data_IF_641251607359
#
_entry.id   IF_641251607359
#
_cell.length_a   1.000
_cell.length_b   1.000
_cell.length_c   1.000
_cell.angle_alpha   90.00
_cell.angle_beta   90.00
_cell.angle_gamma   90.00
#
_symmetry.space_group_name_H-M   'P 1'
#
loop_
_entity.id
_entity.type
_entity.pdbx_description
1 polymer ?
#
# COMPACT_ATOMS: atom_id res chain seq x y z
N UNK A 1 -19.66 -23.51 -12.99
CA UNK A 1 -17.99 -23.95 -12.64
C UNK A 1 -17.81 -22.57 -11.48
N UNK A 2 -17.96 -23.70 -10.26
CA UNK A 2 -17.10 -22.91 -9.16
C UNK A 2 -15.94 -22.44 -9.40
N UNK A 3 -15.67 -21.11 -9.27
CA UNK A 3 -14.76 -20.42 -9.04
C UNK A 3 -13.59 -20.93 -8.49
N UNK A 4 -12.26 -21.47 -9.16
CA UNK A 4 -11.45 -21.40 -7.75
C UNK A 4 -10.85 -20.60 -7.31
N UNK A 5 -11.05 -20.68 -5.89
CA UNK A 5 -10.48 -19.12 -4.84
C UNK A 5 -9.34 -19.13 -4.72
N UNK A 6 -8.57 -17.85 -5.47
CA UNK A 6 -7.02 -18.31 -5.10
C UNK A 6 -5.94 -17.83 -3.95
N UNK A 7 -5.49 -18.62 -3.41
CA UNK A 7 -4.77 -17.77 -2.58
C UNK A 7 -3.55 -17.20 -2.52
N UNK A 8 -3.64 -15.88 -2.16
CA UNK A 8 -2.93 -14.50 -2.38
C UNK A 8 -1.56 -14.88 -1.62
N UNK A 9 -0.17 -14.91 -2.26
CA UNK A 9 0.69 -15.40 -1.62
C UNK A 9 1.18 -13.97 -0.33
N UNK A 10 0.89 -13.14 -0.36
CA UNK A 10 1.05 -11.88 0.85
C UNK A 10 -0.15 -12.46 2.01
N UNK A 11 -1.32 -13.42 1.64
CA UNK A 11 -2.33 -12.93 2.30
C UNK A 11 -2.30 -12.79 4.00
N UNK A 12 -1.36 -13.77 4.51
CA UNK A 12 -0.82 -14.11 6.01
C UNK A 12 -0.65 -12.40 6.77
N UNK A 13 0.66 -12.01 5.79
CA UNK A 13 0.71 -10.74 6.20
C UNK A 13 -0.07 -9.18 6.25
N UNK A 14 -0.80 -9.56 5.06
CA UNK A 14 -1.93 -8.30 4.40
C UNK A 14 -3.08 -8.72 5.63
N UNK A 15 -3.56 -9.94 6.10
CA UNK A 15 -3.95 -10.06 7.26
C UNK A 15 -4.23 -9.42 8.54
N UNK A 16 -2.34 -9.74 9.19
CA UNK A 16 -2.27 -9.26 10.00
C UNK A 16 -2.33 -7.94 9.86
N UNK A 17 -2.11 -7.05 8.69
CA UNK A 17 -1.88 -5.52 8.76
C UNK A 17 -3.30 -5.11 8.74
N UNK A 18 -4.55 -6.07 8.25
CA UNK A 18 -5.98 -5.35 8.26
C UNK A 18 -6.56 -5.84 9.66
N UNK A 19 -6.11 -6.58 10.73
CA UNK A 19 -6.01 -6.55 12.07
C UNK A 19 -6.01 -5.49 12.56
N UNK A 20 -4.70 -4.58 12.40
CA UNK A 20 -4.21 -3.71 12.99
C UNK A 20 -4.64 -2.47 12.36
N UNK A 21 -5.17 -2.51 11.10
CA UNK A 21 -6.07 -1.36 10.52
C UNK A 21 -7.43 -1.58 11.10
N UNK A 22 -7.83 -2.60 11.34
CA UNK A 22 -9.45 -2.82 12.30
C UNK A 22 -9.56 -1.89 13.79
N UNK A 23 -8.47 -2.69 14.18
CA UNK A 23 -8.31 -2.29 16.05
C UNK A 23 -7.78 -0.81 15.84
N UNK A 24 -7.23 0.64 14.94
CA UNK A 24 -7.04 1.72 14.89
C UNK A 24 -8.75 2.46 14.95
N UNK A 25 -9.00 3.01 16.27
CA UNK A 25 -10.31 3.93 16.35
C UNK A 25 -10.08 4.84 14.98
N UNK A 26 -8.90 5.70 15.50
CA UNK A 26 -8.39 6.61 14.39
C UNK A 26 -6.87 6.68 13.63
N UNK A 27 -7.23 6.46 12.48
CA UNK A 27 -6.67 6.34 11.47
C UNK A 27 -5.03 7.10 11.75
N UNK A 28 -3.98 6.82 11.01
CA UNK A 28 -2.96 7.60 11.26
C UNK A 28 -2.37 7.80 10.12
N UNK A 29 -1.80 8.50 8.90
CA UNK A 29 -1.23 8.70 7.77
C UNK A 29 -0.73 7.32 7.22
N UNK A 30 0.66 6.41 7.88
CA UNK A 30 0.68 5.44 7.23
C UNK A 30 -0.63 3.94 7.49
N UNK A 31 -1.50 4.54 8.11
CA UNK A 31 -2.72 3.69 7.63
C UNK A 31 -3.60 3.77 6.65
N UNK A 32 -3.86 5.05 6.53
CA UNK A 32 -4.50 5.78 5.74
C UNK A 32 -3.72 5.19 4.05
N UNK A 33 -2.23 5.10 3.74
CA UNK A 33 -1.30 4.43 3.01
C UNK A 33 -1.93 3.14 2.69
N UNK A 34 -1.64 2.40 3.61
CA UNK A 34 -1.97 0.90 3.84
C UNK A 34 -3.69 0.38 3.32
N UNK A 35 -4.69 1.19 3.77
CA UNK A 35 -5.51 0.93 3.46
C UNK A 35 -5.77 1.13 1.92
N UNK A 36 -5.17 1.98 1.36
CA UNK A 36 -5.60 2.28 0.02
C UNK A 36 -4.52 1.39 -1.20
N UNK A 37 -3.71 0.76 -0.29
CA UNK A 37 -2.55 -0.20 -1.38
C UNK A 37 -3.32 -1.42 -1.18
N UNK A 38 -4.03 -1.99 -0.33
CA UNK A 38 -4.27 -3.32 0.19
C UNK A 38 -5.64 -3.02 -0.56
N UNK A 39 -6.61 -1.99 -0.72
CA UNK A 39 -7.69 -1.96 -1.47
C UNK A 39 -7.05 -2.19 -3.40
N UNK A 40 -6.10 -1.33 -3.32
CA UNK A 40 -5.39 -1.28 -4.92
C UNK A 40 -5.06 -2.61 -5.07
N UNK A 41 -4.56 -3.54 -4.86
CA UNK A 41 -4.21 -5.16 -4.43
C UNK A 41 -5.32 -5.95 -4.65
N UNK A 42 -6.08 -6.17 -4.02
CA UNK A 42 -7.35 -7.19 -3.37
C UNK A 42 -8.22 -6.51 -5.01
N UNK A 43 -8.63 -5.55 -5.24
CA UNK A 43 -9.48 -4.99 -6.59
C UNK A 43 -9.08 -6.04 -7.49
N UNK A 44 -10.47 -6.61 -7.99
CA UNK A 44 -11.03 -8.17 -9.03
C UNK A 44 -9.70 -9.01 -8.69
N UNK A 45 -9.27 -9.20 -7.22
CA UNK A 45 -8.38 -9.87 -7.51
C UNK A 45 -9.38 -11.46 -7.07
N UNK A 46 -9.41 -12.99 -7.92
CA UNK A 46 -10.44 -13.95 -7.34
C UNK A 46 -10.19 -14.80 -6.20
N UNK A 47 -10.12 -14.37 -5.23
CA UNK A 47 -9.93 -14.92 -3.69
C UNK A 47 -9.90 -13.63 -2.76
N UNK A 48 -9.43 -13.90 -1.78
CA UNK A 48 -9.14 -13.17 -0.18
C UNK A 48 -10.52 -12.27 0.40
N UNK A 49 -12.05 -12.90 -0.52
CA UNK A 49 -13.29 -12.04 -0.16
C UNK A 49 -13.21 -11.81 1.29
N UNK A 50 -12.51 -12.07 2.28
CA UNK A 50 -12.80 -11.77 3.70
C UNK A 50 -11.92 -10.50 4.23
N UNK A 51 -10.74 -10.40 2.86
CA UNK A 51 -9.96 -9.37 3.56
C UNK A 51 -10.79 -7.68 2.54
N UNK A 52 -11.09 -8.06 1.69
CA UNK A 52 -12.21 -7.31 0.86
C UNK A 52 -12.93 -6.78 2.05
N UNK A 53 -13.99 -7.80 2.50
CA UNK A 53 -14.69 -7.27 3.25
C UNK A 53 -14.38 -6.72 4.57
N UNK A 54 -13.49 -6.76 5.27
CA UNK A 54 -12.74 -6.33 6.22
C UNK A 54 -12.05 -4.47 5.93
N UNK A 55 -11.27 -4.69 5.01
CA UNK A 55 -11.19 -3.36 4.02
C UNK A 55 -12.44 -2.39 3.62
N UNK A 56 -13.53 -3.13 3.55
CA UNK A 56 -14.60 -2.07 3.55
C UNK A 56 -15.37 -1.75 5.01
N UNK A 57 -14.63 -2.87 5.50
CA UNK A 57 -15.91 -2.45 7.09
C UNK A 57 -14.46 -1.25 7.45
N UNK A 58 -13.17 -0.94 7.41
CA UNK A 58 -11.86 -0.32 7.76
C UNK A 58 -12.28 1.32 7.18
N UNK A 59 -13.18 1.52 5.91
CA UNK A 59 -13.43 2.38 5.38
C UNK A 59 -14.98 3.03 6.05
N UNK A 60 -15.89 2.26 6.29
CA UNK A 60 -17.13 2.43 7.18
C UNK A 60 -16.42 2.91 8.62
N UNK A 61 -15.74 2.27 9.24
CA UNK A 61 -15.11 2.54 10.72
C UNK A 61 -14.92 3.82 10.68
N UNK A 62 -14.14 4.57 9.54
CA UNK A 62 -13.04 5.88 9.51
C UNK A 62 -13.97 6.58 8.85
N UNK A 63 -15.29 6.25 8.87
CA UNK A 63 -16.18 6.83 7.70
C UNK A 63 -15.68 7.86 6.79
N UNK A 64 -14.76 6.84 5.80
CA UNK A 64 -14.58 7.44 4.51
C UNK A 64 -14.72 7.01 3.31
N UNK A 65 -15.33 7.50 2.18
CA UNK A 65 -15.23 6.96 0.65
C UNK A 65 -13.83 6.51 0.25
N UNK A 66 -14.02 5.80 -0.74
CA UNK A 66 -12.68 5.39 -1.90
C UNK A 66 -12.03 6.76 -2.46
N UNK A 67 -13.09 7.59 -2.75
CA UNK A 67 -12.08 9.02 -3.18
C UNK A 67 -11.37 9.86 -1.94
N UNK A 68 -12.14 10.05 -1.18
CA UNK A 68 -11.44 10.58 0.16
C UNK A 68 -10.35 10.06 0.35
N UNK A 69 -10.55 8.85 0.81
CA UNK A 69 -9.07 8.29 1.30
C UNK A 69 -8.23 8.20 0.28
N UNK A 70 -8.24 8.11 -1.38
CA UNK A 70 -7.50 8.62 -2.13
C UNK A 70 -6.80 9.84 -2.33
N UNK A 71 -7.86 10.94 -2.01
CA UNK A 71 -7.19 12.37 -1.78
C UNK A 71 -6.64 12.29 -0.70
N UNK A 72 -6.55 11.96 0.58
CA UNK A 72 -5.73 12.16 1.44
C UNK A 72 -4.62 11.42 1.21
N UNK A 73 -4.73 10.42 0.67
CA UNK A 73 -3.19 9.96 0.42
C UNK A 73 -2.30 10.65 -0.36
N UNK A 74 -3.15 10.82 -1.36
CA UNK A 74 -2.58 11.94 -2.59
C UNK A 74 -1.55 13.05 -1.46
N UNK A 75 -2.25 13.78 -0.81
CA UNK A 75 -1.73 15.00 0.04
C UNK A 75 -0.91 14.11 1.17
N UNK A 76 -0.74 13.34 1.51
CA UNK A 76 0.64 12.58 2.43
C UNK A 76 1.40 12.38 1.77
N UNK A 77 1.53 11.72 0.66
CA UNK A 77 2.43 11.49 -0.44
C UNK A 77 3.57 13.25 -0.80
N UNK A 78 2.43 13.83 -0.96
CA UNK A 78 2.77 15.39 -1.43
C UNK A 78 3.34 16.04 -0.17
N UNK A 79 3.21 16.01 1.00
CA UNK A 79 3.61 15.94 2.21
C UNK A 79 4.94 15.49 2.38
N UNK A 80 5.50 14.31 1.91
CA UNK A 80 6.95 14.01 1.82
C UNK A 80 6.78 12.46 2.79
N UNK A 81 5.68 12.21 2.85
CA UNK A 81 5.40 10.71 3.30
C UNK A 81 5.99 9.51 2.40
N UNK A 82 6.81 8.78 3.09
CA UNK A 82 7.49 7.94 2.14
C UNK A 82 7.81 6.55 3.32
N UNK A 83 6.95 5.19 2.84
CA UNK A 83 7.02 4.52 3.55
C UNK A 83 8.08 3.42 3.44
N UNK A 84 9.12 2.87 4.09
CA UNK A 84 10.26 2.49 4.42
C UNK A 84 11.21 2.98 3.91
N UNK A 85 11.24 4.51 4.11
CA UNK A 85 12.37 5.64 4.05
C UNK A 85 13.51 5.34 5.12
N UNK A 86 14.08 4.69 5.49
CA UNK A 86 15.29 5.00 6.28
C UNK A 86 15.50 6.62 6.13
N UNK A 87 16.23 7.55 6.37
CA UNK A 87 16.24 9.15 6.05
C UNK A 87 17.62 8.85 5.88
N UNK A 88 17.82 8.45 4.29
CA UNK A 88 18.82 8.11 3.62
C UNK A 88 19.44 9.67 3.70
N UNK A 89 20.22 10.41 4.52
CA UNK A 89 20.98 11.58 4.55
C UNK A 89 22.23 11.26 3.18
N UNK A 90 22.10 11.84 1.90
CA UNK A 90 23.13 11.95 1.05
C UNK A 90 23.50 10.58 0.54
N UNK A 91 23.33 10.03 -0.80
CA UNK A 91 24.15 9.46 -1.65
C UNK A 91 23.49 8.52 -2.82
N UNK A 92 22.68 9.67 -3.71
CA UNK A 92 22.88 8.79 -5.03
C UNK A 92 23.75 9.24 -5.60
N UNK A 93 24.83 8.66 -5.46
CA UNK A 93 25.49 8.69 -6.36
C UNK A 93 25.49 8.74 -7.98
N UNK A 94 25.28 9.39 -9.43
CA UNK A 94 24.90 9.03 -10.54
C UNK A 94 26.04 8.49 -10.90
N UNK A 95 26.15 7.07 -10.71
CA UNK A 95 27.15 6.36 -11.09
C UNK A 95 26.93 5.43 -12.49
N UNK A 96 26.44 6.66 -13.89
CA UNK A 96 26.82 5.90 -14.76
C UNK A 96 27.55 6.71 -15.59
N UNK A 97 28.83 6.23 -15.53
CA UNK A 97 30.00 6.62 -15.96
C UNK A 97 30.16 5.32 -17.12
N UNK A 98 29.54 5.80 -18.41
CA UNK A 98 29.87 4.85 -19.73
C UNK A 98 30.99 5.45 -20.16
N UNK A 99 32.23 5.27 -19.48
CA UNK A 99 33.59 5.73 -20.32
C UNK A 99 33.69 4.17 -21.18
N UNK A 100 33.37 4.49 -22.48
CA UNK A 100 33.55 3.76 -23.22
C UNK A 100 35.13 4.15 -23.58
N UNK A 101 36.48 4.39 -23.79
CA UNK A 101 37.10 4.97 -23.94
C UNK A 101 37.94 3.68 -24.95
N UNK A 102 37.18 2.88 -26.22
CA UNK A 102 38.53 2.11 -26.87
C UNK A 102 39.08 3.26 -28.38
N UNK A 103 40.03 3.02 -27.90
CA UNK A 103 41.01 3.85 -29.47
C UNK A 103 42.40 3.44 -28.83
N UNK A 104 43.13 2.64 -29.25
CA UNK A 104 43.83 2.75 -30.90
C UNK A 104 43.19 1.33 -31.68
#
# INVERSE_FOLDING_TARGET
MAELQQAHPLYAKDRDLVDQLLAAQVPADGHLVDLARLLSRYEGFPGAEDLRDDLAKTLRLWSLSREELHQRTRAIWEGGYRPGAQPVAEAVGSGFDTADQDSP
#
